data_IF_165592588904
#
_entry.id   IF_165592588904
#
_cell.length_a   1.000
_cell.length_b   1.000
_cell.length_c   1.000
_cell.angle_alpha   90.00
_cell.angle_beta   90.00
_cell.angle_gamma   90.00
#
_symmetry.space_group_name_H-M   'P 1'
#
loop_
_entity.id
_entity.type
_entity.pdbx_description
1 polymer ?
#
# COMPACT_ATOMS: atom_id res chain seq x y z
N UNK A 1 46.70 0.79 30.67
CA UNK A 1 45.20 -0.34 30.58
C UNK A 1 44.35 0.30 31.15
N UNK A 2 42.80 0.12 30.04
CA UNK A 2 41.68 0.93 30.63
C UNK A 2 40.88 -0.24 31.30
N UNK A 3 40.20 -0.06 32.52
CA UNK A 3 39.57 -0.67 33.26
C UNK A 3 37.71 -0.71 32.75
N UNK A 4 37.31 -1.44 32.28
CA UNK A 4 36.02 -1.68 31.76
C UNK A 4 35.02 -1.70 32.72
N UNK A 5 34.16 -0.74 32.66
CA UNK A 5 32.99 -0.22 33.92
C UNK A 5 31.77 -1.45 33.14
N UNK A 6 31.89 -2.89 33.53
CA UNK A 6 30.56 -3.76 33.33
C UNK A 6 29.74 -2.86 34.00
N UNK A 7 28.43 -2.41 33.61
CA UNK A 7 27.25 -2.26 34.05
C UNK A 7 26.76 -3.23 33.82
N UNK A 8 25.93 -3.65 35.36
CA UNK A 8 24.59 -4.71 34.96
C UNK A 8 23.38 -4.22 33.98
N UNK A 9 23.41 -4.93 33.22
CA UNK A 9 21.80 -4.83 32.31
C UNK A 9 21.24 -6.18 32.85
N UNK A 10 19.91 -5.31 33.32
CA UNK A 10 18.63 -6.45 33.86
C UNK A 10 18.29 -7.70 32.81
N UNK A 11 18.66 -8.65 32.84
CA UNK A 11 18.31 -9.88 31.48
C UNK A 11 16.72 -10.36 32.37
N UNK A 12 15.74 -9.58 31.85
CA UNK A 12 14.67 -9.97 32.26
C UNK A 12 14.23 -11.23 31.01
N UNK A 13 15.16 -12.39 30.80
CA UNK A 13 14.45 -13.21 29.38
C UNK A 13 14.13 -14.24 30.56
N UNK A 14 12.81 -15.06 30.23
CA UNK A 14 12.29 -16.31 30.13
C UNK A 14 11.25 -16.35 31.43
N UNK A 15 9.83 -16.35 30.78
CA UNK A 15 8.64 -16.35 31.26
C UNK A 15 8.70 -18.15 31.91
N UNK A 16 8.67 -18.08 32.94
CA UNK A 16 8.58 -19.75 33.84
C UNK A 16 6.70 -20.35 33.10
N UNK A 17 6.83 -21.94 32.79
CA UNK A 17 6.19 -22.46 31.87
C UNK A 17 4.71 -22.63 33.49
N UNK A 18 3.68 -21.97 32.77
CA UNK A 18 1.86 -21.58 33.59
C UNK A 18 1.66 -22.68 33.11
N UNK A 19 1.36 -23.79 34.18
CA UNK A 19 0.15 -24.55 33.82
C UNK A 19 -1.15 -24.12 33.50
N UNK A 20 -1.98 -25.14 33.01
CA UNK A 20 -2.84 -24.40 31.90
C UNK A 20 -4.22 -24.24 32.89
N UNK A 21 -5.19 -22.96 33.06
CA UNK A 21 -6.66 -22.44 33.19
C UNK A 21 -7.05 -21.79 32.21
N UNK A 22 -7.80 -21.76 31.58
CA UNK A 22 -8.24 -20.79 30.52
C UNK A 22 -8.73 -19.61 30.91
N UNK A 23 -7.59 -18.58 30.61
CA UNK A 23 -7.89 -17.27 30.74
C UNK A 23 -8.30 -16.59 29.32
N UNK A 24 -9.62 -16.62 29.02
CA UNK A 24 -10.32 -15.63 28.40
C UNK A 24 -9.48 -14.08 27.91
N UNK A 25 -8.66 -14.49 26.47
CA UNK A 25 -7.91 -13.53 25.65
C UNK A 25 -8.43 -12.29 26.27
N UNK A 26 -8.25 -11.34 27.26
CA UNK A 26 -8.19 -9.86 27.26
C UNK A 26 -7.23 -9.23 26.47
N UNK A 27 -7.25 -9.36 24.73
CA UNK A 27 -6.30 -8.61 24.30
C UNK A 27 -6.25 -7.18 24.79
N UNK A 28 -4.89 -6.48 24.79
CA UNK A 28 -3.98 -5.08 25.50
C UNK A 28 -5.03 -3.98 24.95
N UNK A 29 -6.23 -3.92 25.87
CA UNK A 29 -7.10 -2.24 26.01
C UNK A 29 -6.17 -1.78 27.38
N UNK A 30 -5.55 -0.71 26.35
CA UNK A 30 -5.21 0.57 27.76
C UNK A 30 -4.09 0.04 28.88
N UNK A 31 -3.03 0.96 28.92
CA UNK A 31 -2.45 0.65 30.34
C UNK A 31 -3.39 1.77 31.23
N UNK A 32 -3.60 1.42 32.35
CA UNK A 32 -4.57 2.10 33.46
C UNK A 32 -3.89 3.03 34.16
N UNK A 33 -2.60 3.69 33.34
CA UNK A 33 -2.41 5.09 34.46
C UNK A 33 -1.58 5.55 32.96
N UNK A 34 -1.57 6.63 32.34
CA UNK A 34 -1.01 7.80 31.30
C UNK A 34 -2.33 7.32 29.87
N UNK A 35 -2.44 8.36 29.56
CA UNK A 35 -3.82 8.82 28.81
C UNK A 35 -3.36 7.82 27.42
N UNK A 36 -4.77 7.58 26.63
CA UNK A 36 -4.62 6.55 25.52
C UNK A 36 -3.47 7.20 24.44
N UNK A 37 -2.28 6.26 23.95
CA UNK A 37 -1.46 6.72 23.26
C UNK A 37 -2.49 6.92 21.94
N UNK A 38 -2.35 8.22 21.22
CA UNK A 38 -3.03 8.62 20.03
C UNK A 38 -3.00 8.27 19.02
N UNK A 39 -3.92 7.73 18.01
CA UNK A 39 -3.82 7.04 16.95
C UNK A 39 -2.74 7.40 16.04
N UNK A 40 -1.93 6.83 15.65
CA UNK A 40 -0.56 6.67 14.81
C UNK A 40 -1.40 7.05 13.29
N UNK A 41 -1.38 8.44 13.09
CA UNK A 41 -1.86 9.15 11.45
C UNK A 41 -0.80 9.37 10.74
N UNK A 42 -0.90 8.82 9.43
CA UNK A 42 0.31 9.03 8.36
C UNK A 42 0.22 10.34 8.13
N UNK A 43 1.64 11.01 7.61
CA UNK A 43 1.51 12.19 7.27
C UNK A 43 0.67 12.32 5.18
N UNK A 44 -0.06 13.54 5.02
CA UNK A 44 -0.14 13.50 3.96
C UNK A 44 0.48 13.10 2.98
N UNK A 45 0.18 12.60 1.79
CA UNK A 45 1.36 11.98 0.73
C UNK A 45 1.46 10.61 0.81
N UNK A 46 1.96 9.91 2.87
CA UNK A 46 2.46 8.95 2.67
C UNK A 46 1.65 7.95 2.26
N UNK A 47 0.39 7.41 2.54
CA UNK A 47 -0.29 6.53 1.78
C UNK A 47 -0.53 6.39 0.07
N UNK A 48 -0.64 7.46 -0.12
CA UNK A 48 -0.90 7.77 -1.46
C UNK A 48 0.65 7.34 -2.64
N UNK A 49 1.54 7.56 -2.10
CA UNK A 49 2.88 7.26 -2.43
C UNK A 49 2.89 5.66 -2.67
N UNK A 50 2.58 5.08 -0.97
CA UNK A 50 2.18 3.55 -0.94
C UNK A 50 1.37 2.93 -1.54
N UNK A 51 0.36 3.21 -1.62
CA UNK A 51 -0.91 2.95 -2.97
C UNK A 51 -0.36 2.84 -4.05
N UNK A 52 0.05 3.85 -5.16
CA UNK A 52 1.00 4.08 -6.07
C UNK A 52 2.47 2.98 -6.52
N UNK A 53 2.82 2.94 -5.41
CA UNK A 53 3.88 1.45 -5.14
C UNK A 53 3.50 0.45 -5.94
N UNK A 54 2.06 0.55 -4.68
CA UNK A 54 1.18 -1.12 -4.92
C UNK A 54 0.97 -1.07 -6.52
N UNK A 55 0.24 -0.44 -6.39
CA UNK A 55 -0.74 -0.41 -7.79
C UNK A 55 0.53 -0.38 -9.79
N UNK A 56 1.67 0.44 -9.55
CA UNK A 56 2.62 -0.43 -10.00
C UNK A 56 2.82 -1.56 -10.10
N UNK A 57 3.14 -2.20 -9.03
CA UNK A 57 3.83 -3.75 -9.03
C UNK A 57 2.58 -4.74 -9.15
N UNK A 58 1.46 -4.29 -8.64
CA UNK A 58 0.48 -5.33 -9.30
C UNK A 58 -0.97 -4.57 -10.27
N UNK A 59 -1.10 -5.24 -10.92
CA UNK A 59 -2.03 -5.12 -12.04
C UNK A 59 -3.76 -5.75 -11.81
N UNK A 60 -3.69 -5.45 -10.78
CA UNK A 60 -5.38 -5.91 -10.57
C UNK A 60 -6.29 -5.00 -10.54
N UNK A 61 -7.59 -5.76 -10.75
CA UNK A 61 -8.45 -4.68 -11.52
C UNK A 61 -8.90 -3.44 -10.62
N UNK A 62 -8.47 -2.17 -10.50
CA UNK A 62 -9.27 -0.83 -9.57
C UNK A 62 -11.06 -1.09 -9.40
N UNK A 63 -11.14 -1.17 -10.28
CA UNK A 63 -12.80 -1.28 -10.38
C UNK A 63 -13.44 -2.54 -9.90
N UNK A 64 -14.54 -2.93 -9.28
CA UNK A 64 -14.65 -4.15 -9.08
C UNK A 64 -15.80 -4.78 -10.41
N UNK A 65 -15.64 -5.90 -10.24
CA UNK A 65 -15.44 -7.11 -11.59
C UNK A 65 -17.61 -6.48 -11.87
N UNK A 66 -18.09 -6.99 -10.68
CA UNK A 66 -19.71 -6.76 -10.53
C UNK A 66 -20.51 -5.80 -11.46
N UNK A 67 -20.01 -4.11 -10.94
CA UNK A 67 -20.88 -3.01 -10.77
C UNK A 67 -19.87 -2.63 -12.67
N UNK A 68 -18.69 -3.02 -12.62
CA UNK A 68 -18.24 -2.99 -14.64
C UNK A 68 -19.36 -3.86 -15.30
N UNK A 69 -19.07 -5.05 -15.03
CA UNK A 69 -20.06 -5.88 -15.91
C UNK A 69 -21.67 -5.30 -16.42
N UNK A 70 -22.37 -4.86 -15.11
CA UNK A 70 -23.59 -4.50 -15.31
C UNK A 70 -23.75 -2.93 -15.65
N UNK A 71 -22.97 -2.53 -16.01
CA UNK A 71 -22.71 -1.05 -16.60
C UNK A 71 -22.42 -1.57 -18.12
N UNK A 72 -21.92 -2.56 -18.19
CA UNK A 72 -21.73 -2.28 -19.99
C UNK A 72 -22.93 -3.27 -20.08
N UNK A 73 -23.25 -4.18 -19.97
CA UNK A 73 -24.96 -4.76 -20.33
C UNK A 73 -25.73 -3.78 -20.38
N UNK A 74 -25.86 -2.93 -19.28
CA UNK A 74 -26.84 -1.53 -19.18
C UNK A 74 -26.70 -0.92 -20.65
N UNK A 75 -25.62 -0.18 -21.14
CA UNK A 75 -25.20 0.65 -22.15
C UNK A 75 -25.33 0.12 -23.69
N UNK A 76 -25.49 -1.31 -23.72
CA UNK A 76 -25.33 -2.87 -24.51
C UNK A 76 -26.83 -2.79 -25.43
N UNK A 77 -27.53 -3.04 -23.87
CA UNK A 77 -29.65 -2.95 -24.15
C UNK A 77 -29.93 -2.09 -25.19
N UNK A 78 -29.24 -0.45 -24.57
CA UNK A 78 -29.69 0.11 -25.25
C UNK A 78 -29.84 0.25 -26.48
N UNK A 79 -28.93 -0.41 -27.05
CA UNK A 79 -28.47 -1.18 -28.36
C UNK A 79 -29.56 -1.94 -29.43
N UNK A 80 -29.39 -3.18 -28.69
CA UNK A 80 -29.48 -4.38 -29.23
C UNK A 80 -30.23 -5.21 -28.18
N UNK A 81 -31.37 -5.52 -28.13
CA UNK A 81 -31.87 -6.86 -26.48
C UNK A 81 -31.41 -7.74 -27.05
N UNK A 82 -31.02 -8.78 -25.86
CA UNK A 82 -30.47 -9.84 -25.63
C UNK A 82 -28.94 -10.32 -26.43
N UNK A 83 -28.39 -9.68 -26.50
CA UNK A 83 -26.60 -9.38 -26.20
C UNK A 83 -26.19 -10.10 -25.33
N UNK A 84 -25.40 -11.91 -25.70
CA UNK A 84 -24.48 -12.45 -25.12
C UNK A 84 -23.23 -11.92 -25.43
N UNK A 85 -22.78 -11.52 -23.84
CA UNK A 85 -20.99 -11.63 -23.29
C UNK A 85 -20.71 -12.41 -23.59
N UNK A 86 -19.54 -12.63 -24.00
CA UNK A 86 -18.23 -13.25 -23.62
C UNK A 86 -17.82 -12.88 -22.42
N UNK A 87 -17.37 -13.86 -21.10
CA UNK A 87 -16.75 -13.36 -20.14
C UNK A 87 -15.09 -12.65 -19.92
N UNK A 88 -14.32 -13.29 -21.42
CA UNK A 88 -13.34 -12.47 -21.80
C UNK A 88 -13.50 -11.17 -22.15
N UNK A 89 -14.86 -11.07 -23.08
CA UNK A 89 -14.49 -9.77 -23.68
C UNK A 89 -14.89 -8.39 -22.70
N UNK A 90 -15.89 -8.73 -21.75
CA UNK A 90 -16.18 -7.89 -20.56
C UNK A 90 -15.24 -7.34 -19.70
N UNK A 91 -14.13 -8.68 -19.90
CA UNK A 91 -13.13 -8.07 -19.11
C UNK A 91 -11.61 -7.56 -19.81
N UNK A 92 -12.19 -7.75 -20.83
CA UNK A 92 -10.66 -7.32 -21.84
C UNK A 92 -10.98 -5.66 -21.67
N UNK A 93 -12.15 -5.47 -22.25
CA UNK A 93 -12.46 -3.97 -22.05
C UNK A 93 -12.33 -2.96 -20.85
N UNK A 94 -12.03 -3.46 -19.66
CA UNK A 94 -11.92 -2.95 -18.17
C UNK A 94 -10.45 -3.00 -18.24
N UNK A 95 -9.57 -4.44 -18.43
CA UNK A 95 -8.60 -5.00 -17.19
C UNK A 95 -7.55 -4.19 -18.58
N UNK A 96 -7.36 -4.09 -20.00
CA UNK A 96 -6.26 -4.40 -20.41
C UNK A 96 -6.01 -2.58 -20.74
N UNK A 97 -6.98 -1.97 -21.04
CA UNK A 97 -7.12 -0.37 -20.74
C UNK A 97 -6.87 0.44 -19.37
N UNK A 98 -7.21 -0.09 -18.37
CA UNK A 98 -6.71 0.15 -16.92
C UNK A 98 -5.09 -0.17 -17.09
N UNK A 99 -4.52 -1.31 -17.80
CA UNK A 99 -3.23 -1.61 -17.75
C UNK A 99 -2.21 -0.57 -18.38
N UNK A 100 -2.86 -0.08 -19.48
CA UNK A 100 -1.84 0.64 -19.98
C UNK A 100 -1.89 2.09 -19.74
N UNK A 101 -3.36 2.25 -19.26
CA UNK A 101 -3.33 3.92 -18.80
C UNK A 101 -2.45 4.20 -17.57
N UNK A 102 -2.57 3.54 -16.43
CA UNK A 102 -1.73 3.37 -15.70
C UNK A 102 -0.39 3.28 -15.52
N UNK A 103 -0.04 2.13 -16.28
CA UNK A 103 1.62 2.25 -16.94
C UNK A 103 2.31 3.21 -17.77
N UNK A 104 1.16 4.28 -18.33
CA UNK A 104 1.25 5.32 -19.26
C UNK A 104 1.67 6.48 -18.34
N UNK A 105 0.86 6.89 -17.50
CA UNK A 105 0.62 7.90 -16.30
C UNK A 105 1.49 7.80 -15.38
N UNK A 106 1.96 6.39 -14.86
CA UNK A 106 2.80 6.48 -13.74
C UNK A 106 4.30 6.36 -14.19
N UNK A 107 4.65 5.60 -15.04
CA UNK A 107 6.03 5.73 -15.52
C UNK A 107 6.13 6.65 -16.14
N UNK A 108 5.53 7.90 -17.04
CA UNK A 108 4.96 9.07 -17.66
C UNK A 108 5.44 10.31 -16.27
N UNK A 109 5.13 9.87 -15.04
CA UNK A 109 5.52 10.82 -14.34
C UNK A 109 6.73 10.61 -13.15
N UNK A 110 7.16 9.43 -12.76
CA UNK A 110 8.44 9.16 -12.13
C UNK A 110 9.65 9.54 -12.98
N UNK A 111 9.70 8.77 -14.11
CA UNK A 111 10.67 8.69 -15.04
C UNK A 111 11.44 10.39 -15.32
N UNK A 112 10.70 11.17 -15.61
CA UNK A 112 10.87 12.38 -16.00
C UNK A 112 11.36 12.92 -15.04
N UNK A 113 10.51 13.53 -13.56
CA UNK A 113 10.63 13.78 -12.54
C UNK A 113 12.06 13.12 -11.88
N UNK A 114 12.72 12.06 -11.54
CA UNK A 114 13.85 11.69 -11.21
C UNK A 114 14.94 11.97 -12.32
N UNK A 115 14.87 12.14 -13.65
CA UNK A 115 15.34 12.47 -14.44
C UNK A 115 15.81 14.18 -14.59
N UNK A 116 14.69 14.74 -14.28
CA UNK A 116 14.81 16.50 -13.84
C UNK A 116 15.44 16.73 -12.18
N UNK A 117 14.70 15.79 -11.56
CA UNK A 117 16.31 15.54 -10.28
C UNK A 117 17.49 15.54 -11.04
N UNK A 118 18.19 14.51 -10.89
CA UNK A 118 19.02 14.31 -11.70
C UNK A 118 20.23 14.81 -12.53
N UNK A 119 19.48 15.96 -13.12
CA UNK A 119 20.08 17.47 -13.78
C UNK A 119 20.23 18.36 -12.84
N UNK A 120 19.30 18.12 -12.01
CA UNK A 120 19.34 19.67 -10.89
C UNK A 120 20.74 19.02 -9.92
N UNK A 121 20.62 18.17 -9.26
CA UNK A 121 22.29 17.89 -8.60
C UNK A 121 23.67 17.76 -9.27
N UNK A 122 23.55 18.07 -10.49
CA UNK A 122 24.86 17.89 -11.16
C UNK A 122 25.54 19.22 -11.00
N UNK A 123 25.07 20.45 -10.97
CA UNK A 123 25.47 21.63 -10.57
C UNK A 123 25.75 22.49 -9.68
N UNK A 124 26.01 21.65 -8.67
CA UNK A 124 26.34 22.20 -6.77
C UNK A 124 27.32 21.81 -6.73
N UNK A 125 28.21 21.02 -7.20
CA UNK A 125 29.57 20.68 -6.83
C UNK A 125 30.75 20.79 -8.06
N UNK A 126 31.60 22.42 -7.22
CA UNK A 126 32.58 22.82 -7.40
C UNK A 126 33.55 22.67 -8.88
N UNK A 127 33.88 24.18 -9.38
CA UNK A 127 35.25 25.16 -8.57
C UNK A 127 35.21 26.14 -8.33
N UNK A 128 36.21 26.75 -7.56
CA UNK A 128 36.77 27.99 -6.98
C UNK A 128 37.45 27.58 -5.83
#
# INVERSE_FOLDING_TARGET
>A
MARTKQTARKSTGGKAPRKQLATKAARKSAPATGGVKKPHRYRPGTVALREIRRYQKSTELLIRKLPFQRLVREIAQDFKTDLRFQSSAVMAGGAKRHRKVLGDNIRGITKPAIRRLARCGASSVFPG
#
